data_IF_596196406017
#
_entry.id   IF_596196406017
#
_cell.length_a   1.000
_cell.length_b   1.000
_cell.length_c   1.000
_cell.angle_alpha   90.00
_cell.angle_beta   90.00
_cell.angle_gamma   90.00
#
_symmetry.space_group_name_H-M   'P 1'
#
loop_
_entity.id
_entity.type
_entity.pdbx_description
1 polymer ?
#
# COMPACT_ATOMS: atom_id res chain seq x y z
N UNK A 1 -11.46 -17.75 1.74
CA UNK A 1 -11.46 -16.90 1.13
C UNK A 1 -12.41 -16.64 1.75
N UNK A 2 -14.08 -16.33 1.91
CA UNK A 2 -14.98 -15.81 2.25
C UNK A 2 -14.85 -15.09 2.86
N UNK A 3 -14.12 -15.46 4.55
CA UNK A 3 -13.54 -14.69 5.61
C UNK A 3 -12.74 -13.46 5.26
N UNK A 4 -11.95 -13.71 4.72
CA UNK A 4 -10.85 -12.69 4.01
C UNK A 4 -11.80 -11.63 3.38
N UNK A 5 -12.53 -11.89 2.45
CA UNK A 5 -13.43 -10.97 1.99
C UNK A 5 -14.21 -9.79 2.54
N UNK A 6 -14.74 -10.91 3.63
CA UNK A 6 -15.69 -10.29 4.54
C UNK A 6 -14.95 -9.32 5.40
N UNK A 7 -13.83 -9.84 6.00
CA UNK A 7 -13.04 -8.39 6.67
C UNK A 7 -12.51 -7.72 6.04
N UNK A 8 -12.14 -7.55 5.05
CA UNK A 8 -11.64 -6.93 3.64
C UNK A 8 -12.40 -5.58 3.43
N UNK A 9 -14.07 -6.27 3.17
CA UNK A 9 -14.69 -5.10 2.69
C UNK A 9 -15.34 -4.59 4.16
N UNK A 10 -15.31 -5.29 5.22
CA UNK A 10 -15.76 -4.59 6.75
C UNK A 10 -14.51 -3.87 6.66
N UNK A 11 -13.30 -3.79 6.58
CA UNK A 11 -12.37 -2.66 6.78
C UNK A 11 -12.47 -1.39 6.30
N UNK A 12 -13.24 -1.43 5.00
CA UNK A 12 -13.13 -0.58 4.19
C UNK A 12 -14.68 0.57 4.29
N UNK A 13 -15.82 -0.30 4.90
CA UNK A 13 -16.69 0.02 5.67
C UNK A 13 -16.43 1.08 7.07
N UNK A 14 -15.33 0.56 6.92
CA UNK A 14 -15.08 1.23 8.71
C UNK A 14 -13.91 2.55 8.49
N UNK A 15 -14.32 3.09 6.86
CA UNK A 15 -13.09 4.29 7.14
C UNK A 15 -14.53 5.40 7.33
N UNK A 16 -13.44 6.22 8.52
CA UNK A 16 -14.23 7.09 8.64
C UNK A 16 -13.73 8.42 7.80
N UNK A 17 -15.44 9.28 7.67
CA UNK A 17 -15.81 10.24 6.79
C UNK A 17 -14.86 11.79 7.35
N UNK A 18 -15.23 11.76 8.34
CA UNK A 18 -14.40 12.79 9.02
C UNK A 18 -13.10 12.57 9.19
N UNK A 19 -12.56 11.87 9.33
CA UNK A 19 -11.24 11.75 9.09
C UNK A 19 -10.57 11.89 7.69
N UNK A 20 -11.15 11.36 6.65
CA UNK A 20 -10.80 12.24 5.33
C UNK A 20 -11.29 13.26 4.83
N UNK A 21 -12.38 14.21 5.80
CA UNK A 21 -12.31 15.55 5.62
C UNK A 21 -11.12 16.13 6.42
N UNK A 22 -10.69 15.72 7.52
CA UNK A 22 -9.91 17.16 8.34
C UNK A 22 -8.28 16.52 8.32
N UNK A 23 -7.62 15.25 7.83
CA UNK A 23 -6.36 15.22 7.35
C UNK A 23 -6.42 14.35 5.84
N UNK A 24 -6.34 15.63 5.54
CA UNK A 24 -6.72 15.49 3.24
C UNK A 24 -5.27 15.50 3.07
N UNK A 25 -4.24 16.27 3.63
CA UNK A 25 -2.84 16.44 2.58
C UNK A 25 -2.32 15.16 1.92
N UNK A 26 -2.72 13.84 2.19
CA UNK A 26 -2.18 12.94 1.40
C UNK A 26 -3.09 13.10 -0.23
N UNK A 27 -4.65 12.93 0.05
CA UNK A 27 -5.54 13.14 -0.72
C UNK A 27 -5.09 14.89 -1.85
N UNK A 28 -4.62 16.03 -1.57
CA UNK A 28 -4.13 17.08 -2.11
C UNK A 28 -2.39 16.32 -2.56
N UNK A 29 -1.74 16.14 -2.20
CA UNK A 29 -0.79 15.59 -3.03
C UNK A 29 -1.32 14.69 -4.14
N UNK A 30 -1.58 13.45 -3.83
CA UNK A 30 -2.35 12.55 -4.94
C UNK A 30 -3.35 13.42 -5.96
N UNK A 31 -3.98 14.22 -6.07
CA UNK A 31 -4.31 14.90 -6.82
C UNK A 31 -3.59 16.16 -7.49
N UNK A 32 -2.77 16.50 -7.05
CA UNK A 32 -1.45 17.69 -7.82
C UNK A 32 -0.79 16.64 -8.08
N UNK A 33 -0.39 15.44 -8.23
CA UNK A 33 0.38 14.37 -9.22
C UNK A 33 -0.94 14.08 -10.36
N UNK A 34 -1.72 13.50 -9.97
CA UNK A 34 -2.73 13.07 -11.21
C UNK A 34 -3.54 14.10 -12.08
N UNK A 35 -3.53 14.95 -11.15
CA UNK A 35 -4.46 15.59 -12.58
C UNK A 35 -3.91 16.92 -13.26
N UNK A 36 -3.06 17.55 -12.35
CA UNK A 36 -2.07 18.99 -12.36
C UNK A 36 -0.62 18.72 -13.07
N UNK A 37 -0.39 17.12 -12.62
CA UNK A 37 1.18 17.04 -13.27
C UNK A 37 2.34 17.66 -12.30
N UNK A 38 2.19 17.86 -10.57
CA UNK A 38 3.10 18.62 -10.06
C UNK A 38 3.18 17.90 -9.19
N UNK A 39 4.50 18.56 -7.89
CA UNK A 39 4.38 17.84 -6.27
C UNK A 39 3.81 19.02 -5.46
N UNK A 40 3.84 20.21 -5.75
CA UNK A 40 3.22 20.88 -5.17
C UNK A 40 1.86 21.38 -4.77
N UNK A 41 1.36 21.68 -3.52
CA UNK A 41 0.00 21.08 -3.22
C UNK A 41 -1.47 22.62 -3.26
N UNK A 42 -0.77 23.80 -4.16
CA UNK A 42 -1.67 24.73 -4.54
C UNK A 42 -1.96 24.75 -5.38
N UNK A 43 -3.27 25.22 -5.75
CA UNK A 43 -3.86 25.01 -7.08
C UNK A 43 -5.15 24.05 -7.31
N UNK A 44 -5.61 23.78 -6.53
CA UNK A 44 -6.93 22.82 -6.25
C UNK A 44 -7.92 23.36 -6.31
N UNK A 45 -8.99 22.63 -7.63
CA UNK A 45 -10.42 23.80 -7.51
C UNK A 45 -10.92 23.21 -6.51
N UNK A 46 -11.05 21.75 -5.92
CA UNK A 46 -12.00 21.13 -4.70
C UNK A 46 -12.09 22.09 -3.63
N UNK A 47 -12.88 21.91 -3.06
CA UNK A 47 -13.15 22.77 -1.75
C UNK A 47 -13.00 22.14 -0.40
N UNK A 48 -12.36 20.70 -0.91
CA UNK A 48 -12.17 19.78 0.37
C UNK A 48 -10.58 19.87 0.33
N UNK A 49 -9.91 20.63 -0.75
CA UNK A 49 -8.50 20.09 -0.66
C UNK A 49 -7.68 21.06 -0.68
N UNK A 50 -8.04 22.38 0.49
CA UNK A 50 -7.76 23.01 0.94
C UNK A 50 -6.19 22.93 1.92
N UNK A 51 -5.10 23.57 1.57
CA UNK A 51 -3.87 23.25 2.17
C UNK A 51 -3.99 23.44 3.30
N UNK A 52 -3.95 22.48 4.29
CA UNK A 52 -4.17 22.43 5.51
C UNK A 52 -3.00 21.54 6.15
N UNK A 53 -2.25 21.43 7.17
CA UNK A 53 -1.33 20.91 8.12
C UNK A 53 -0.08 21.09 7.62
N UNK A 54 0.93 20.30 7.67
CA UNK A 54 2.42 20.06 8.09
C UNK A 54 2.59 20.69 6.50
N UNK A 55 2.75 21.55 5.81
CA UNK A 55 3.80 22.05 4.56
C UNK A 55 5.02 22.67 5.03
N UNK A 56 5.71 22.54 3.67
CA UNK A 56 7.00 23.70 3.82
C UNK A 56 6.79 24.28 2.59
N UNK A 57 7.75 25.87 2.72
CA UNK A 57 8.19 26.06 1.35
C UNK A 57 8.87 26.15 0.95
N UNK A 58 9.46 26.49 -0.78
CA UNK A 58 10.17 26.11 -1.59
C UNK A 58 10.46 26.32 -3.29
N UNK A 59 10.82 27.44 -3.36
CA UNK A 59 10.83 28.23 -4.51
C UNK A 59 9.49 29.00 -4.73
N UNK A 60 8.71 29.63 -3.56
CA UNK A 60 7.49 30.16 -3.98
C UNK A 60 6.48 29.11 -3.90
N UNK A 61 6.85 27.76 -3.45
CA UNK A 61 5.71 26.84 -3.76
C UNK A 61 5.30 25.85 -2.15
N UNK A 62 4.23 25.67 -2.05
CA UNK A 62 3.34 24.51 -0.91
C UNK A 62 4.39 23.21 -1.15
N UNK A 63 5.17 22.65 -0.42
CA UNK A 63 4.91 20.80 -0.85
C UNK A 63 4.63 20.38 0.85
N UNK A 64 4.12 19.29 0.77
CA UNK A 64 3.67 18.69 1.90
C UNK A 64 5.39 18.06 2.75
N UNK A 65 5.29 18.37 4.54
CA UNK A 65 6.24 18.13 5.00
C UNK A 65 6.06 16.39 5.67
N UNK A 66 6.08 15.68 4.56
CA UNK A 66 5.21 14.39 4.58
C UNK A 66 6.18 13.25 4.16
N UNK A 67 6.76 12.03 4.06
CA UNK A 67 6.95 10.76 3.02
C UNK A 67 6.23 10.72 1.84
N UNK A 68 7.12 11.41 0.92
CA UNK A 68 6.54 11.48 -0.49
C UNK A 68 5.81 10.10 -1.01
N UNK A 69 6.68 8.92 -0.41
CA UNK A 69 6.18 7.53 -1.08
C UNK A 69 4.66 7.25 -1.04
N UNK A 70 4.01 7.50 0.16
CA UNK A 70 2.10 7.01 0.72
C UNK A 70 1.60 8.70 -0.72
N UNK A 71 2.28 9.66 -1.29
CA UNK A 71 1.62 10.18 -2.12
C UNK A 71 1.57 9.33 -3.63
N UNK A 72 2.52 9.16 -4.34
CA UNK A 72 3.06 8.18 -5.34
C UNK A 72 2.20 6.76 -5.08
N UNK A 73 2.22 6.37 -3.76
CA UNK A 73 1.08 4.70 -3.96
C UNK A 73 -0.58 4.91 -4.05
N UNK A 74 -0.78 6.34 -3.85
CA UNK A 74 -1.96 7.04 -3.90
C UNK A 74 -2.17 7.83 -5.32
N UNK A 75 -1.43 8.36 -5.83
CA UNK A 75 -1.24 8.41 -7.32
C UNK A 75 -1.62 7.33 -8.10
N UNK A 76 -1.28 6.55 -7.95
CA UNK A 76 -1.06 4.73 -9.00
C UNK A 76 -2.49 4.57 -8.66
N UNK A 77 -3.46 4.81 -7.80
CA UNK A 77 -4.18 4.66 -7.25
C UNK A 77 -5.69 5.20 -7.86
N UNK A 78 -5.39 6.42 -7.80
CA UNK A 78 -6.16 7.66 -8.15
C UNK A 78 -6.35 7.85 -9.53
N UNK A 79 -4.87 7.25 -10.25
CA UNK A 79 -5.05 7.70 -11.33
C UNK A 79 -6.04 6.96 -12.60
N UNK A 80 -6.17 5.21 -11.83
CA UNK A 80 -7.36 4.25 -12.45
C UNK A 80 -8.75 4.67 -11.98
N UNK A 81 -9.13 5.33 -11.17
CA UNK A 81 -9.87 5.61 -10.81
C UNK A 81 -10.31 6.75 -11.35
N UNK A 82 -9.50 7.82 -11.84
CA UNK A 82 -9.32 9.10 -12.44
C UNK A 82 -10.33 8.85 -14.01
N UNK A 83 -9.41 7.51 -14.95
CA UNK A 83 -9.75 7.40 -15.67
C UNK A 83 -11.32 6.70 -15.88
N UNK A 84 -12.24 6.12 -14.80
CA UNK A 84 -12.64 5.95 -14.37
C UNK A 84 -13.87 6.93 -14.41
N UNK A 85 -13.81 7.67 -14.08
CA UNK A 85 -14.63 9.29 -14.24
C UNK A 85 -14.52 9.71 -12.58
N UNK A 86 -14.23 9.11 -11.54
CA UNK A 86 -13.84 9.91 -10.75
C UNK A 86 -13.15 10.97 -10.04
N UNK A 87 -13.73 11.90 -9.63
CA UNK A 87 -12.62 12.81 -9.30
C UNK A 87 -12.76 13.62 -7.51
N UNK A 88 -12.12 14.60 -7.52
CA UNK A 88 -11.97 15.17 -5.83
C UNK A 88 -13.11 16.83 -6.30
N UNK A 89 -13.30 16.96 -7.38
CA UNK A 89 -14.66 18.03 -7.00
C UNK A 89 -16.00 17.70 -6.79
N UNK A 90 -16.22 16.55 -7.48
CA UNK A 90 -17.39 15.86 -7.95
C UNK A 90 -17.81 14.90 -6.62
N UNK A 91 -16.52 14.21 -6.58
CA UNK A 91 -16.20 12.63 -5.91
C UNK A 91 -15.89 12.46 -4.67
N UNK A 92 -15.54 13.86 -3.81
CA UNK A 92 -14.26 14.47 -2.86
C UNK A 92 -14.17 12.29 -2.03
N UNK A 93 -15.70 12.07 -1.10
CA UNK A 93 -15.33 11.22 -0.42
C UNK A 93 -15.05 9.89 -0.81
N UNK A 94 -15.76 9.21 -2.29
CA UNK A 94 -15.58 8.07 -2.18
C UNK A 94 -14.41 8.25 -2.85
N UNK A 95 -13.79 9.23 -3.88
CA UNK A 95 -12.19 9.24 -4.32
C UNK A 95 -11.13 8.71 -2.98
N UNK A 96 -11.48 9.85 -1.79
CA UNK A 96 -10.32 9.71 -0.84
C UNK A 96 -10.34 8.82 -0.20
N UNK A 97 -11.50 7.83 0.05
CA UNK A 97 -12.04 6.53 0.47
C UNK A 97 -11.56 5.31 -0.04
N UNK A 98 -11.95 5.28 -1.43
CA UNK A 98 -10.91 4.18 -2.27
C UNK A 98 -9.44 4.42 -2.35
N UNK A 99 -9.21 5.19 -2.14
CA UNK A 99 -7.09 5.65 -2.02
C UNK A 99 -6.87 5.02 -1.09
N UNK A 100 -7.40 5.17 0.18
CA UNK A 100 -7.30 4.84 1.19
C UNK A 100 -7.44 3.87 1.49
N UNK A 101 -8.35 3.04 1.23
CA UNK A 101 -8.61 1.52 1.40
C UNK A 101 -7.73 0.91 0.65
N UNK A 102 -7.73 0.83 -0.71
CA UNK A 102 -6.36 0.23 -1.67
C UNK A 102 -4.60 0.53 -0.92
N UNK A 103 -4.55 1.88 -0.97
CA UNK A 103 -3.32 1.79 -0.35
C UNK A 103 -3.01 0.93 1.21
N UNK A 104 -3.73 1.17 1.88
CA UNK A 104 -3.72 0.34 3.12
C UNK A 104 -3.68 -0.64 3.12
N UNK A 105 -4.70 -1.28 1.87
CA UNK A 105 -4.69 -3.09 1.32
C UNK A 105 -3.49 -3.30 0.73
N UNK A 106 -3.02 -2.62 0.35
CA UNK A 106 -2.27 -3.02 -0.91
C UNK A 106 -0.63 -3.16 0.25
N UNK A 107 -0.56 -2.12 1.15
CA UNK A 107 0.30 -2.53 2.28
C UNK A 107 -0.07 -3.62 2.95
N UNK A 108 -0.85 -3.94 3.84
CA UNK A 108 -1.25 -5.44 4.11
C UNK A 108 -0.95 -6.83 3.24
N UNK A 109 -1.61 -6.70 1.72
CA UNK A 109 -1.19 -7.42 1.30
C UNK A 109 0.40 -7.52 1.23
N UNK A 110 1.24 -6.89 0.61
CA UNK A 110 2.60 -6.99 0.84
C UNK A 110 3.50 -7.57 2.06
N UNK A 111 2.87 -6.93 3.49
CA UNK A 111 3.71 -7.76 4.70
C UNK A 111 3.07 -8.86 4.75
N UNK A 112 1.91 -9.40 4.09
CA UNK A 112 1.35 -10.85 4.28
C UNK A 112 2.20 -11.35 3.67
N UNK A 113 2.65 -11.12 2.29
CA UNK A 113 3.57 -11.63 1.27
C UNK A 113 5.00 -12.17 2.10
N UNK A 114 5.77 -10.75 2.74
CA UNK A 114 6.80 -10.78 3.36
C UNK A 114 6.53 -11.72 4.41
N UNK A 115 6.04 -11.74 5.20
CA UNK A 115 5.73 -12.38 6.32
C UNK A 115 6.14 -14.18 6.04
N UNK A 116 4.97 -14.42 5.25
CA UNK A 116 4.63 -15.23 4.85
C UNK A 116 5.94 -15.84 3.95
N UNK A 117 7.02 -15.60 3.33
CA UNK A 117 7.93 -16.08 2.62
C UNK A 117 9.11 -15.74 4.31
N UNK A 118 9.23 -15.26 4.96
CA UNK A 118 9.92 -15.20 6.16
C UNK A 118 10.09 -16.25 6.73
N UNK A 119 8.79 -16.81 7.23
CA UNK A 119 7.94 -17.73 8.03
C UNK A 119 8.39 -19.22 6.95
N UNK A 120 8.18 -19.50 5.64
CA UNK A 120 8.83 -19.81 4.71
C UNK A 120 10.16 -20.87 4.58
N UNK A 121 11.02 -20.15 5.09
CA UNK A 121 12.20 -19.99 4.90
C UNK A 121 12.58 -20.69 6.19
N UNK A 122 12.21 -19.76 7.61
CA UNK A 122 12.41 -20.26 9.18
C UNK A 122 11.80 -21.87 9.33
N UNK A 123 11.30 -22.33 8.37
CA UNK A 123 10.31 -23.97 8.67
C UNK A 123 10.84 -24.56 7.57
N UNK A 124 11.74 -23.66 6.39
CA UNK A 124 12.33 -24.98 5.38
C UNK A 124 13.73 -25.41 5.81
N UNK A 125 14.07 -24.25 6.83
CA UNK A 125 15.69 -24.51 7.54
C UNK A 125 15.67 -25.81 8.92
N UNK A 126 14.17 -25.43 9.24
CA UNK A 126 13.57 -25.91 10.11
C UNK A 126 13.86 -27.57 9.86
N UNK A 127 12.83 -27.51 8.45
CA UNK A 127 12.58 -29.37 8.19
C UNK A 127 14.67 -29.95 7.87
N UNK A 128 14.96 -29.00 7.64
CA UNK A 128 16.41 -29.18 6.82
C UNK A 128 17.51 -29.31 8.06
N UNK A 129 17.57 -29.16 9.29
CA UNK A 129 17.96 -29.57 10.56
C UNK A 129 17.24 -31.10 11.21
N UNK A 130 15.58 -31.50 11.04
CA UNK A 130 14.74 -32.37 11.45
C UNK A 130 15.14 -33.72 10.61
N UNK A 131 15.12 -33.31 9.33
CA UNK A 131 15.70 -34.00 8.32
C UNK A 131 17.34 -33.94 7.89
N UNK A 132 18.36 -34.28 8.73
CA UNK A 132 19.41 -33.98 7.82
C UNK A 132 19.48 -35.25 6.82
N UNK A 133 19.73 -35.02 5.58
CA UNK A 133 19.57 -35.54 4.38
C UNK A 133 20.69 -36.62 4.75
N UNK A 134 20.17 -38.32 5.26
CA UNK A 134 20.51 -39.73 5.92
C UNK A 134 22.70 -39.31 4.70
N UNK A 135 23.44 -39.34 5.28
CA UNK A 135 24.88 -39.52 4.76
C UNK A 135 24.36 -41.06 4.48
N UNK A 136 24.79 -41.20 2.98
CA UNK A 136 24.82 -42.47 2.19
C UNK A 136 25.49 -43.34 3.16
N UNK A 137 25.42 -44.26 4.55
CA UNK A 137 25.94 -45.34 5.07
C UNK A 137 27.27 -45.60 3.87
N UNK A 138 28.13 -46.18 4.92
CA UNK A 138 29.44 -46.58 3.78
C UNK A 138 29.70 -47.50 3.37
N UNK A 139 28.06 -48.44 3.16
CA UNK A 139 28.19 -49.77 2.78
C UNK A 139 27.69 -49.51 1.40
N UNK A 140 27.57 -48.25 0.84
CA UNK A 140 28.09 -48.37 -1.04
C UNK A 140 29.10 -48.04 -1.70
N UNK A 141 29.68 -47.58 -0.88
CA UNK A 141 31.77 -47.23 -0.97
C UNK A 141 32.12 -49.04 -1.61
N UNK A 142 31.77 -49.47 -0.82
CA UNK A 142 32.54 -51.47 -1.06
C UNK A 142 31.56 -51.90 -1.83
N UNK A 143 31.96 -52.32 -3.05
CA UNK A 143 30.91 -52.69 -3.99
C UNK A 143 30.86 -53.92 -4.10
N UNK A 144 29.51 -54.61 -3.23
CA UNK A 144 29.25 -56.02 -3.09
C UNK A 144 27.95 -56.06 -3.84
N UNK A 145 27.44 -55.68 -4.70
CA UNK A 145 26.02 -56.23 -4.88
C UNK A 145 26.04 -57.95 -5.37
N UNK A 146 25.57 -58.79 -5.01
CA UNK A 146 25.04 -59.76 -5.94
C UNK A 146 24.80 -59.83 -7.65
#
# INVERSE_FOLDING_TARGET
MLLFLVLWFAYGAAINSSNLLEFNLQQIGVEAMVERGHFYLEGSTSPHLQTKGDVFEYEGHKYAAKQPGQFMAGAIVYFLLHRLGLNYVNHYLLTAALITFFTASLVLAASALALFGVARELTADGRSLLHPARSSTPAEMLGWGP
#
